data_IF_262790070598
#
_entry.id   IF_262790070598
#
_cell.length_a   1.000
_cell.length_b   1.000
_cell.length_c   1.000
_cell.angle_alpha   90.00
_cell.angle_beta   90.00
_cell.angle_gamma   90.00
#
_symmetry.space_group_name_H-M   'P 1'
#
loop_
_entity.id
_entity.type
_entity.pdbx_description
1 polymer ?
#
# COMPACT_ATOMS: atom_id res chain seq x y z
N UNK A 1 14.82 -2.28 -32.81
CA UNK A 1 16.15 -2.01 -32.07
C UNK A 1 16.60 -0.84 -32.47
N UNK A 2 16.34 -0.16 -31.13
CA UNK A 2 17.27 1.51 -31.13
C UNK A 2 18.09 1.28 -29.99
N UNK A 3 19.28 1.25 -29.77
CA UNK A 3 20.38 0.79 -28.89
C UNK A 3 20.32 1.41 -27.71
N UNK A 4 20.19 1.08 -26.50
CA UNK A 4 19.87 2.13 -25.42
C UNK A 4 21.49 1.93 -25.30
N UNK A 5 22.49 2.57 -26.15
CA UNK A 5 24.15 3.17 -25.82
C UNK A 5 23.87 4.67 -25.31
N UNK A 6 23.74 5.07 -24.01
CA UNK A 6 24.14 6.21 -23.47
C UNK A 6 23.38 6.72 -22.51
N UNK A 7 22.93 5.93 -21.90
CA UNK A 7 22.94 5.75 -20.11
C UNK A 7 24.30 5.42 -19.51
N UNK A 8 25.26 5.83 -19.25
CA UNK A 8 26.56 6.05 -18.18
C UNK A 8 25.79 5.79 -16.95
N UNK A 9 26.41 4.86 -16.46
CA UNK A 9 25.85 3.59 -14.99
C UNK A 9 25.98 4.82 -14.00
N UNK A 10 25.07 4.93 -13.59
CA UNK A 10 25.06 6.40 -12.78
C UNK A 10 24.93 5.44 -11.55
N UNK A 11 26.01 5.07 -10.35
CA UNK A 11 25.76 4.33 -9.57
C UNK A 11 24.95 5.10 -7.93
N UNK A 12 25.39 3.76 -7.26
CA UNK A 12 24.59 4.74 -5.83
C UNK A 12 25.16 5.98 -4.97
N UNK A 13 26.53 5.76 -5.88
CA UNK A 13 27.50 7.14 -5.54
C UNK A 13 27.35 8.22 -5.84
N UNK A 14 26.97 8.33 -7.32
CA UNK A 14 26.87 9.24 -7.84
C UNK A 14 25.58 10.38 -7.87
N UNK A 15 24.27 9.76 -6.90
CA UNK A 15 23.52 10.43 -5.73
C UNK A 15 24.23 11.39 -5.12
N UNK A 16 25.22 11.36 -4.51
CA UNK A 16 25.90 12.38 -3.60
C UNK A 16 26.23 13.35 -3.88
N UNK A 17 26.62 13.88 -5.94
CA UNK A 17 27.12 14.89 -5.93
C UNK A 17 25.91 16.05 -6.46
N UNK A 18 24.95 15.52 -6.30
CA UNK A 18 23.64 16.88 -6.67
C UNK A 18 23.36 17.61 -5.99
N UNK A 19 24.03 18.98 -5.71
CA UNK A 19 24.03 20.08 -4.72
C UNK A 19 22.75 20.91 -5.50
N UNK A 20 21.47 20.95 -4.97
CA UNK A 20 20.71 21.66 -5.79
C UNK A 20 19.63 20.67 -5.14
N UNK A 21 17.66 21.51 -4.96
CA UNK A 21 16.79 20.80 -5.18
C UNK A 21 16.56 19.92 -6.13
N UNK A 22 16.45 18.48 -5.75
CA UNK A 22 16.30 17.24 -6.61
C UNK A 22 14.81 17.51 -7.35
N UNK A 23 13.82 18.22 -6.83
CA UNK A 23 12.65 18.41 -7.63
C UNK A 23 13.01 19.45 -8.90
N UNK A 24 13.34 20.88 -8.63
CA UNK A 24 14.31 21.42 -9.28
C UNK A 24 15.12 20.81 -10.64
N UNK A 25 15.78 20.17 -10.14
CA UNK A 25 16.92 18.87 -10.87
C UNK A 25 15.61 18.01 -11.81
N UNK A 26 14.69 16.89 -10.97
CA UNK A 26 14.23 16.30 -11.91
C UNK A 26 13.12 16.88 -12.48
N UNK A 27 12.40 18.10 -12.75
CA UNK A 27 11.02 18.93 -13.49
C UNK A 27 11.90 19.64 -14.42
N UNK A 28 13.42 20.23 -14.35
CA UNK A 28 13.85 20.51 -15.46
C UNK A 28 14.96 19.45 -16.25
N UNK A 29 14.75 18.44 -15.85
CA UNK A 29 15.37 17.33 -16.64
C UNK A 29 14.91 17.15 -18.36
N UNK A 30 15.72 17.09 -19.12
CA UNK A 30 15.25 16.47 -20.56
C UNK A 30 14.40 15.38 -20.27
N UNK A 31 14.91 14.16 -19.16
CA UNK A 31 14.07 13.21 -19.05
C UNK A 31 12.63 13.18 -18.34
N UNK A 32 12.52 14.19 -17.73
CA UNK A 32 11.16 14.77 -17.34
C UNK A 32 10.22 15.15 -18.29
N UNK A 33 10.71 16.11 -19.07
CA UNK A 33 9.89 16.87 -20.01
C UNK A 33 9.91 16.48 -21.37
N UNK A 34 10.42 15.31 -21.76
CA UNK A 34 10.39 14.41 -23.31
C UNK A 34 9.78 13.03 -23.24
N UNK A 35 9.70 12.62 -21.58
CA UNK A 35 8.88 11.09 -21.13
C UNK A 35 7.52 11.12 -22.26
N UNK A 36 7.17 10.52 -23.12
CA UNK A 36 6.23 10.75 -23.44
C UNK A 36 5.51 9.13 -22.75
N UNK A 37 4.00 9.36 -21.85
CA UNK A 37 3.50 8.58 -21.14
C UNK A 37 2.84 7.28 -22.00
N UNK A 38 2.17 7.55 -22.77
CA UNK A 38 1.41 6.65 -23.73
C UNK A 38 2.55 5.87 -24.35
N UNK A 39 4.12 6.02 -24.84
CA UNK A 39 5.10 4.97 -25.44
C UNK A 39 5.90 4.74 -24.68
N UNK A 40 6.59 5.65 -23.72
CA UNK A 40 8.08 5.16 -23.02
C UNK A 40 7.62 4.56 -22.27
N UNK A 41 6.58 4.45 -21.28
CA UNK A 41 6.25 3.85 -19.99
C UNK A 41 4.84 2.51 -20.40
N UNK A 42 3.79 2.85 -20.86
CA UNK A 42 2.80 1.84 -20.63
C UNK A 42 3.66 0.30 -21.57
N UNK A 43 4.53 0.51 -22.40
CA UNK A 43 5.07 -0.36 -23.25
C UNK A 43 6.04 -0.95 -22.71
N UNK A 44 6.56 -1.04 -21.20
CA UNK A 44 7.84 -1.04 -20.62
C UNK A 44 6.75 -1.96 -19.87
N UNK A 45 5.42 -2.32 -19.03
CA UNK A 45 4.83 -2.41 -18.23
C UNK A 45 4.30 -3.66 -18.94
N UNK A 46 5.05 -4.69 -19.76
CA UNK A 46 4.42 -6.24 -19.93
C UNK A 46 4.75 -6.91 -19.09
N UNK A 47 4.93 -6.66 -17.89
CA UNK A 47 4.90 -7.72 -17.00
C UNK A 47 3.87 -8.10 -15.52
N UNK A 48 3.12 -7.13 -16.41
CA UNK A 48 1.34 -7.17 -16.03
C UNK A 48 0.37 -7.35 -16.65
N UNK A 49 -0.56 -8.09 -16.75
CA UNK A 49 -2.03 -7.69 -17.95
C UNK A 49 -2.63 -6.99 -17.57
N UNK A 50 -3.69 -6.20 -18.15
CA UNK A 50 -4.16 -5.46 -17.74
C UNK A 50 -5.70 -6.25 -17.67
N UNK A 51 -5.93 -6.13 -16.21
CA UNK A 51 -6.84 -7.13 -15.72
C UNK A 51 -7.88 -6.33 -15.26
N UNK A 52 -9.11 -6.29 -15.98
CA UNK A 52 -10.63 -5.46 -15.72
C UNK A 52 -11.76 -6.46 -15.51
N UNK A 53 -12.57 -5.84 -14.87
CA UNK A 53 -13.42 -6.30 -14.47
C UNK A 53 -14.76 -6.15 -15.34
N UNK A 54 -15.99 -6.79 -15.77
CA UNK A 54 -17.11 -6.48 -16.34
C UNK A 54 -18.66 -6.40 -15.41
N UNK A 55 -19.33 -5.79 -15.69
CA UNK A 55 -20.38 -5.94 -14.83
C UNK A 55 -21.03 -7.33 -14.05
N UNK A 56 -20.98 -7.96 -15.14
CA UNK A 56 -21.34 -9.63 -15.21
C UNK A 56 -20.37 -10.35 -14.50
N UNK A 57 -18.96 -10.11 -14.00
CA UNK A 57 -17.90 -10.49 -13.33
C UNK A 57 -18.67 -11.15 -11.64
N UNK A 58 -18.32 -12.16 -11.38
CA UNK A 58 -18.96 -12.30 -9.72
C UNK A 58 -18.19 -11.97 -8.82
N UNK A 59 -18.62 -11.65 -7.25
CA UNK A 59 -18.01 -10.86 -6.44
C UNK A 59 -16.56 -11.73 -6.24
N UNK A 60 -16.82 -13.12 -6.08
CA UNK A 60 -15.41 -14.05 -6.01
C UNK A 60 -14.47 -13.24 -6.90
N UNK A 61 -14.65 -13.24 -8.40
CA UNK A 61 -13.36 -12.74 -8.91
C UNK A 61 -12.95 -11.60 -8.80
N UNK A 62 -13.68 -10.65 -8.25
CA UNK A 62 -13.14 -9.13 -7.75
C UNK A 62 -12.33 -9.84 -6.26
N UNK A 63 -12.80 -10.52 -5.29
CA UNK A 63 -12.05 -10.53 -4.49
C UNK A 63 -10.79 -11.45 -4.07
N UNK A 64 -10.63 -12.36 -5.53
CA UNK A 64 -9.52 -13.15 -5.55
C UNK A 64 -8.19 -12.55 -6.11
N UNK A 65 -9.06 -11.44 -7.46
CA UNK A 65 -8.09 -10.40 -8.27
C UNK A 65 -7.19 -9.45 -7.22
N UNK A 66 -8.39 -8.72 -5.60
CA UNK A 66 -8.28 -7.74 -4.74
C UNK A 66 -7.08 -8.20 -3.41
N UNK A 67 -6.82 -10.24 -3.77
CA UNK A 67 -6.18 -10.03 -2.34
C UNK A 67 -5.57 -11.52 -2.73
N UNK A 68 -5.66 -12.63 -3.54
CA UNK A 68 -4.53 -13.48 -4.05
C UNK A 68 -3.81 -13.56 -4.81
N UNK A 69 -4.48 -12.18 -6.08
CA UNK A 69 -3.58 -11.73 -7.08
C UNK A 69 -2.75 -10.47 -6.94
N UNK A 70 -2.85 -9.95 -5.64
CA UNK A 70 -2.07 -8.64 -5.23
C UNK A 70 -2.74 -7.55 -6.23
N UNK A 71 -3.43 -7.17 -6.62
CA UNK A 71 -4.07 -6.30 -7.11
C UNK A 71 -4.64 -4.85 -5.83
N UNK A 72 -4.36 -3.78 -5.97
CA UNK A 72 -4.68 -2.28 -4.99
C UNK A 72 -6.23 -2.51 -5.52
N UNK A 73 -6.28 -2.30 -7.05
CA UNK A 73 -7.35 -1.54 -8.15
C UNK A 73 -7.79 -2.47 -8.88
N UNK A 74 -8.84 -2.52 -9.28
CA UNK A 74 -8.91 -3.22 -10.31
C UNK A 74 -10.39 -2.43 -11.48
N UNK A 75 -9.93 -2.16 -12.37
CA UNK A 75 -10.99 -1.17 -13.37
C UNK A 75 -11.88 -2.42 -14.03
N UNK A 76 -13.20 -1.31 -14.10
CA UNK A 76 -14.65 -2.07 -14.39
C UNK A 76 -14.61 -1.38 -15.77
N UNK A 77 -14.48 -1.90 -16.40
CA UNK A 77 -14.96 -1.44 -18.26
C UNK A 77 -16.23 -2.35 -18.86
N UNK A 78 -16.59 -1.66 -19.59
CA UNK A 78 -17.45 -2.02 -20.75
C UNK A 78 -17.20 -2.05 -21.88
N UNK A 79 -17.03 -3.59 -22.17
CA UNK A 79 -16.02 -3.73 -23.91
C UNK A 79 -16.62 -3.51 -25.17
N UNK A 80 -18.35 -2.60 -24.99
CA UNK A 80 -18.73 -2.35 -25.86
C UNK A 80 -18.45 -1.49 -26.10
N UNK A 81 -18.31 -0.30 -25.42
CA UNK A 81 -17.96 0.78 -25.49
C UNK A 81 -16.10 1.36 -25.66
N UNK A 82 -15.40 0.39 -24.98
CA UNK A 82 -14.01 0.47 -24.89
C UNK A 82 -13.52 1.74 -24.01
N UNK A 83 -14.95 1.88 -22.88
CA UNK A 83 -14.80 2.76 -21.67
C UNK A 83 -14.58 1.99 -20.13
N UNK A 84 -13.68 2.70 -19.75
CA UNK A 84 -13.03 2.35 -18.21
C UNK A 84 -14.52 2.85 -17.57
N UNK A 85 -15.62 2.69 -16.85
CA UNK A 85 -17.00 2.78 -16.19
C UNK A 85 -16.18 3.27 -14.43
N UNK A 86 -15.40 2.70 -13.75
CA UNK A 86 -15.42 2.42 -12.64
C UNK A 86 -13.63 2.36 -12.23
N UNK A 87 -13.31 2.26 -11.50
CA UNK A 87 -12.26 1.17 -10.34
C UNK A 87 -12.60 0.86 -9.04
N UNK A 88 -12.14 -0.71 -8.59
CA UNK A 88 -13.13 -1.07 -7.00
C UNK A 88 -11.56 -0.84 -6.77
N UNK A 89 -11.50 -0.36 -5.57
CA UNK A 89 -10.53 -1.02 -4.98
C UNK A 89 -10.22 -1.56 -3.34
N UNK A 90 -9.55 -1.88 -2.75
CA UNK A 90 -9.55 -2.76 -1.79
C UNK A 90 -10.30 -2.01 -0.41
N UNK A 91 -9.98 -0.68 -0.36
CA UNK A 91 -10.61 0.34 0.84
C UNK A 91 -12.49 0.07 0.55
N UNK A 92 -12.75 0.12 -1.24
CA UNK A 92 -14.63 0.08 -1.15
C UNK A 92 -14.64 -1.35 -0.84
N UNK A 93 -14.20 -2.54 -0.32
CA UNK A 93 -14.66 -3.95 -0.42
C UNK A 93 -14.73 -3.65 1.22
N UNK A 94 -13.47 -2.89 2.21
CA UNK A 94 -13.87 -2.86 3.28
C UNK A 94 -14.91 -2.32 3.80
N UNK A 95 -15.03 -1.51 3.12
CA UNK A 95 -16.49 -0.12 3.42
C UNK A 95 -17.86 -1.09 3.35
N UNK A 96 -17.61 -1.51 2.31
CA UNK A 96 -18.91 -2.58 2.16
C UNK A 96 -19.01 -3.84 3.06
N UNK A 97 -17.83 -4.34 3.24
CA UNK A 97 -17.70 -5.02 4.65
C UNK A 97 -18.06 -4.51 5.55
N UNK A 98 -17.94 -3.56 6.00
CA UNK A 98 -18.53 -2.45 7.06
C UNK A 98 -19.92 -2.62 7.44
N UNK A 99 -20.61 -2.05 5.47
CA UNK A 99 -21.81 -1.86 5.98
C UNK A 99 -22.49 -3.29 6.36
N UNK A 100 -21.90 -4.46 5.99
CA UNK A 100 -23.01 -5.79 6.22
C UNK A 100 -23.01 -5.72 7.43
N UNK A 101 -22.90 -5.15 8.66
CA UNK A 101 -23.88 -5.26 9.95
C UNK A 101 -24.73 -5.61 9.80
N UNK A 102 -24.94 -6.57 11.01
CA UNK A 102 -26.59 -6.35 11.20
C UNK A 102 -26.82 -7.98 10.12
N UNK A 103 -26.15 -8.57 9.60
CA UNK A 103 -26.15 -9.69 8.24
C UNK A 103 -25.77 -10.98 9.12
N UNK A 104 -26.57 -12.14 9.42
CA UNK A 104 -26.38 -13.12 10.21
C UNK A 104 -24.66 -13.52 9.59
N UNK A 105 -24.24 -13.80 8.54
CA UNK A 105 -23.36 -13.95 8.16
C UNK A 105 -22.00 -13.22 8.50
N UNK A 106 -22.01 -11.99 8.62
CA UNK A 106 -21.12 -11.19 8.87
C UNK A 106 -21.23 -11.26 10.14
N UNK A 107 -21.96 -11.50 11.44
CA UNK A 107 -22.07 -11.30 12.38
C UNK A 107 -21.52 -12.47 13.17
N UNK A 108 -21.48 -13.62 12.43
CA UNK A 108 -21.01 -14.78 12.29
C UNK A 108 -19.68 -15.09 12.24
N UNK A 109 -19.15 -14.27 11.31
CA UNK A 109 -17.74 -13.80 11.06
C UNK A 109 -17.12 -13.01 11.91
N UNK A 110 -17.62 -12.00 11.75
CA UNK A 110 -17.45 -10.43 12.02
C UNK A 110 -16.83 -11.15 13.86
N UNK A 111 -17.67 -11.31 14.64
CA UNK A 111 -17.41 -11.62 15.84
C UNK A 111 -16.23 -12.47 16.67
N UNK A 112 -15.43 -13.42 15.01
CA UNK A 112 -14.26 -14.43 15.75
C UNK A 112 -13.35 -13.38 16.14
N UNK A 113 -12.60 -13.61 16.84
CA UNK A 113 -11.30 -12.97 17.06
C UNK A 113 -9.97 -13.26 16.06
N UNK A 114 -8.99 -12.26 16.12
CA UNK A 114 -8.12 -12.08 14.74
C UNK A 114 -7.01 -13.33 14.54
N UNK A 115 -6.82 -13.63 16.04
CA UNK A 115 -6.32 -14.67 16.42
C UNK A 115 -6.95 -16.08 15.32
N UNK A 116 -7.82 -16.18 15.67
CA UNK A 116 -9.34 -17.21 15.50
C UNK A 116 -8.86 -17.39 13.75
N UNK A 117 -8.72 -16.61 12.97
CA UNK A 117 -8.45 -16.70 11.74
C UNK A 117 -7.24 -16.45 11.05
N UNK A 118 -6.23 -16.89 11.85
CA UNK A 118 -4.56 -16.18 11.96
C UNK A 118 -4.59 -15.17 11.36
N UNK A 119 -4.94 -14.11 11.94
CA UNK A 119 -4.14 -12.57 11.78
C UNK A 119 -3.23 -12.13 12.93
N UNK A 120 -2.25 -11.60 12.79
CA UNK A 120 -1.87 -11.07 11.82
C UNK A 120 -1.04 -12.09 10.96
N UNK A 121 -1.00 -12.49 9.84
CA UNK A 121 -0.72 -13.31 8.67
C UNK A 121 1.52 -13.67 9.18
N UNK A 122 1.74 -12.08 9.23
CA UNK A 122 3.22 -12.26 8.67
C UNK A 122 3.18 -12.30 10.70
N UNK A 123 4.95 -12.67 10.98
CA UNK A 123 5.45 -12.62 12.02
C UNK A 123 5.96 -11.52 12.67
N UNK A 124 6.31 -10.98 13.75
CA UNK A 124 7.15 -9.93 14.21
C UNK A 124 8.32 -9.47 13.79
N UNK A 125 9.16 -10.77 13.27
CA UNK A 125 10.54 -10.54 12.55
C UNK A 125 10.62 -10.03 11.21
N UNK A 126 9.27 -10.33 10.02
CA UNK A 126 9.29 -10.08 9.11
C UNK A 126 8.61 -8.73 9.24
N UNK A 127 8.51 -7.73 9.86
CA UNK A 127 7.57 -6.85 9.89
C UNK A 127 8.95 -5.54 9.78
N UNK A 128 8.78 -4.73 7.98
CA UNK A 128 9.50 -3.97 8.03
C UNK A 128 9.24 -3.12 8.60
N UNK A 129 10.27 -1.62 8.82
CA UNK A 129 10.12 -0.67 10.41
C UNK A 129 11.29 0.10 10.13
N UNK A 130 11.02 1.26 9.97
CA UNK A 130 11.87 2.64 10.25
C UNK A 130 12.01 3.21 11.51
N UNK A 131 13.00 3.46 11.81
CA UNK A 131 13.26 3.95 13.42
C UNK A 131 13.34 5.46 13.30
N UNK A 132 12.44 6.54 14.38
CA UNK A 132 12.35 7.24 14.05
C UNK A 132 13.32 8.61 13.76
N UNK A 133 14.23 8.01 14.39
CA UNK A 133 15.93 8.83 13.99
C UNK A 133 15.98 8.58 12.44
N UNK A 134 15.99 7.56 11.82
CA UNK A 134 16.16 7.10 10.29
C UNK A 134 15.66 8.38 9.69
N UNK A 135 16.52 8.77 8.03
CA UNK A 135 15.70 9.67 7.06
C UNK A 135 14.54 8.94 6.58
N UNK A 136 13.37 10.13 6.56
CA UNK A 136 12.40 9.34 5.81
C UNK A 136 12.46 8.88 4.79
N UNK A 137 13.16 9.18 3.63
CA UNK A 137 13.63 8.44 2.33
C UNK A 137 13.98 6.87 2.77
N UNK A 138 14.70 6.38 3.56
CA UNK A 138 14.56 5.19 3.91
C UNK A 138 13.31 4.30 4.17
N UNK A 139 12.10 4.94 4.85
CA UNK A 139 11.14 4.28 4.53
C UNK A 139 10.41 4.23 2.74
N UNK A 140 10.81 5.30 2.46
CA UNK A 140 9.82 5.25 1.17
C UNK A 140 11.29 4.39 -0.05
N UNK A 141 12.34 3.57 0.89
CA UNK A 141 13.10 2.78 -0.13
C UNK A 141 12.53 1.55 0.62
N UNK A 142 12.41 1.33 1.68
CA UNK A 142 12.03 0.04 2.26
C UNK A 142 11.08 -0.15 1.25
N UNK A 143 9.83 0.52 1.38
CA UNK A 143 8.64 0.44 0.21
C UNK A 143 8.59 0.09 -0.44
N UNK A 144 9.87 0.64 -1.65
CA UNK A 144 9.95 -0.28 -3.37
C UNK A 144 10.54 -1.07 -3.16
N UNK A 145 11.27 -1.46 -2.28
CA UNK A 145 12.43 -2.92 -2.00
C UNK A 145 11.64 -3.79 -1.90
N UNK A 146 10.82 -3.63 -0.75
CA UNK A 146 9.55 -4.94 -0.34
C UNK A 146 8.17 -4.83 -1.23
N UNK A 147 8.00 -3.99 -2.06
CA UNK A 147 6.80 -3.39 -2.56
C UNK A 147 5.15 -3.65 -1.15
N UNK A 148 5.43 -2.60 -0.41
CA UNK A 148 4.58 -2.77 0.72
C UNK A 148 4.39 -0.80 0.57
N UNK A 149 2.93 -1.02 1.06
CA UNK A 149 2.38 0.44 0.83
C UNK A 149 2.61 1.54 1.91
N UNK A 150 3.45 1.26 3.11
CA UNK A 150 3.84 1.65 3.54
C UNK A 150 4.41 0.68 5.14
N UNK A 151 4.77 1.78 6.00
CA UNK A 151 5.98 1.35 7.05
C UNK A 151 5.58 2.08 8.14
N UNK A 152 5.76 1.19 9.85
CA UNK A 152 5.30 1.89 10.83
C UNK A 152 6.88 2.12 11.17
N UNK A 153 6.81 3.33 12.08
CA UNK A 153 8.17 4.29 12.60
C UNK A 153 7.73 3.73 13.85
N UNK A 154 9.45 2.86 14.56
CA UNK A 154 9.26 3.11 15.57
C UNK A 154 10.65 4.10 16.59
N UNK A 155 10.46 4.03 17.79
CA UNK A 155 11.13 4.74 18.26
C UNK A 155 12.76 3.78 18.42
N UNK A 156 13.41 5.10 19.04
CA UNK A 156 14.87 4.29 18.84
C UNK A 156 15.34 3.42 19.98
N UNK A 157 15.82 1.89 19.47
CA UNK A 157 16.39 1.22 20.39
C UNK A 157 15.09 0.92 21.04
N UNK A 158 13.80 1.18 20.76
CA UNK A 158 12.46 -0.04 20.87
C UNK A 158 11.49 -0.65 20.18
N UNK A 159 10.87 -1.45 20.28
CA UNK A 159 9.96 -1.98 19.09
C UNK A 159 8.72 -1.13 19.46
N UNK A 160 8.15 0.03 20.00
CA UNK A 160 7.19 0.67 20.09
C UNK A 160 6.82 1.58 18.78
N UNK A 161 5.43 1.09 18.49
CA UNK A 161 5.05 1.60 17.03
C UNK A 161 4.64 3.64 17.46
N UNK A 162 5.27 4.33 17.09
CA UNK A 162 5.32 5.72 17.27
C UNK A 162 4.36 6.46 16.03
N UNK A 163 4.34 5.79 14.74
CA UNK A 163 4.21 6.85 13.77
C UNK A 163 3.87 5.77 12.06
N UNK A 164 3.22 5.95 11.91
CA UNK A 164 2.94 5.24 9.86
C UNK A 164 3.14 6.31 9.06
N UNK A 165 4.45 5.64 8.06
CA UNK A 165 4.52 6.15 6.84
C UNK A 165 4.40 5.47 5.78
N UNK A 166 3.50 6.20 4.51
CA UNK A 166 2.73 5.30 4.07
C UNK A 166 3.00 6.00 2.20
N UNK A 167 2.22 5.47 1.70
CA UNK A 167 2.23 5.98 -0.28
C UNK A 167 1.75 7.25 -0.44
N UNK A 168 0.94 7.49 0.59
CA UNK A 168 -0.05 9.03 0.56
C UNK A 168 0.82 10.09 1.24
N UNK A 169 1.78 9.74 2.06
CA UNK A 169 2.53 10.80 2.00
C UNK A 169 3.76 11.00 1.46
N UNK A 170 3.91 10.52 0.75
CA UNK A 170 4.99 10.77 -0.54
C UNK A 170 4.39 11.99 -1.59
N UNK A 171 3.06 12.45 -1.03
CA UNK A 171 2.32 13.41 -2.00
C UNK A 171 2.71 15.12 -1.18
N UNK A 172 3.20 14.74 -0.19
CA UNK A 172 3.84 15.74 0.40
C UNK A 172 5.16 16.34 0.07
N UNK A 173 5.62 15.35 -0.37
CA UNK A 173 7.15 16.15 -1.21
C UNK A 173 6.95 16.55 -2.39
N UNK A 174 5.94 16.74 -2.79
CA UNK A 174 5.31 17.90 -3.90
C UNK A 174 4.36 18.67 -3.79
N UNK A 175 3.18 19.01 -2.64
CA UNK A 175 2.96 19.69 -2.37
C UNK A 175 2.62 20.34 -1.42
N UNK A 176 4.31 19.97 -0.38
CA UNK A 176 4.42 20.40 0.75
C UNK A 176 5.80 21.07 1.15
N UNK A 177 6.79 21.64 -0.27
CA UNK A 177 7.69 21.79 -0.36
C UNK A 177 9.00 22.18 0.80
N UNK A 178 7.78 22.91 2.11
CA UNK A 178 8.71 23.70 3.48
C UNK A 178 8.70 22.52 3.87
N UNK A 179 8.35 21.47 4.14
CA UNK A 179 8.14 20.19 4.90
C UNK A 179 9.41 19.82 4.91
N UNK A 180 10.11 20.10 3.46
CA UNK A 180 11.37 19.51 2.75
C UNK A 180 12.71 19.79 2.20
N UNK A 181 12.71 21.42 3.16
CA UNK A 181 13.74 22.18 3.05
C UNK A 181 14.85 21.56 3.13
N UNK A 182 14.91 20.78 3.60
CA UNK A 182 16.48 19.75 4.51
C UNK A 182 16.23 18.14 4.11
N UNK A 183 15.70 17.58 2.60
CA UNK A 183 15.54 16.91 2.30
C UNK A 183 15.89 15.59 2.28
N UNK A 184 17.68 16.09 2.52
CA UNK A 184 18.22 14.88 3.17
C UNK A 184 18.24 14.02 4.32
N UNK A 185 18.03 15.41 4.93
CA UNK A 185 18.69 14.66 6.35
C UNK A 185 16.98 14.66 7.39
N UNK A 186 15.97 15.13 7.02
CA UNK A 186 14.22 15.00 7.78
C UNK A 186 14.38 13.58 8.18
N UNK A 187 14.37 13.54 9.44
CA UNK A 187 14.05 12.09 10.07
C UNK A 187 12.66 11.66 9.91
N UNK A 188 12.44 10.26 10.53
CA UNK A 188 11.39 9.66 9.77
C UNK A 188 9.83 10.21 10.92
N UNK A 189 10.46 10.85 12.19
CA UNK A 189 9.73 11.77 13.30
C UNK A 189 9.45 12.95 12.70
N UNK A 190 10.47 13.61 12.57
CA UNK A 190 10.12 14.96 11.74
C UNK A 190 9.45 15.69 10.98
N UNK A 191 9.31 14.61 9.68
CA UNK A 191 8.15 14.27 8.94
C UNK A 191 7.06 13.97 9.74
N UNK A 192 6.78 12.81 10.53
CA UNK A 192 5.51 12.99 10.68
C UNK A 192 4.59 14.13 11.69
N UNK A 193 5.75 14.80 12.39
CA UNK A 193 5.22 16.26 12.95
C UNK A 193 4.98 16.76 11.57
N UNK A 194 5.66 17.61 10.90
CA UNK A 194 5.90 18.06 9.69
C UNK A 194 4.47 17.94 9.29
N UNK A 195 4.16 16.81 8.31
CA UNK A 195 2.60 16.42 7.75
C UNK A 195 1.71 16.52 8.91
N UNK A 196 1.59 16.02 9.51
CA UNK A 196 0.79 16.66 10.73
C UNK A 196 0.78 18.28 11.07
N UNK A 197 1.29 19.18 11.18
CA UNK A 197 0.87 20.06 11.19
C UNK A 197 0.78 20.79 10.03
N UNK A 198 1.02 20.52 9.24
CA UNK A 198 0.48 20.81 7.60
C UNK A 198 -0.98 20.42 7.63
N UNK A 199 -1.17 19.40 7.40
CA UNK A 199 -2.46 19.15 7.49
C UNK A 199 -3.52 19.65 9.05
N UNK A 200 -3.12 19.91 10.17
CA UNK A 200 -3.86 20.92 10.94
C UNK A 200 -3.78 22.17 10.41
N UNK A 201 -2.92 22.71 9.34
CA UNK A 201 -3.49 24.33 8.49
C UNK A 201 -4.33 24.31 7.55
N UNK A 202 -4.12 23.41 6.72
CA UNK A 202 -4.46 22.93 5.47
C UNK A 202 -5.71 22.06 5.19
N UNK A 203 -6.05 20.94 5.93
CA UNK A 203 -6.64 19.81 5.92
C UNK A 203 -7.18 19.71 7.46
N UNK A 204 -7.82 20.40 8.29
CA UNK A 204 -8.38 19.89 9.77
C UNK A 204 -9.26 18.52 9.94
N UNK A 205 -9.73 18.31 8.69
CA UNK A 205 -10.70 16.96 8.41
C UNK A 205 -9.90 15.71 8.21
N UNK A 206 -8.96 15.42 7.84
CA UNK A 206 -8.09 14.80 6.98
C UNK A 206 -8.17 13.81 8.03
N UNK A 207 -8.07 12.35 7.51
CA UNK A 207 -7.71 10.94 8.25
C UNK A 207 -6.53 11.08 8.62
N UNK A 208 -5.78 11.52 7.67
CA UNK A 208 -4.23 11.35 8.38
C UNK A 208 -3.75 11.47 9.34
N UNK A 209 -4.66 12.98 10.20
CA UNK A 209 -4.50 13.51 11.23
C UNK A 209 -4.37 12.34 12.24
N UNK A 210 -5.52 11.16 12.34
CA UNK A 210 -5.23 10.22 13.26
C UNK A 210 -3.85 9.31 12.71
N UNK A 211 -3.68 9.84 14.35
CA UNK A 211 -1.85 9.16 14.52
C UNK A 211 -1.84 7.34 14.44
N UNK A 212 -0.89 6.71 14.54
CA UNK A 212 -1.03 5.25 14.52
C UNK A 212 -1.98 4.94 15.00
N UNK A 213 -3.00 3.84 14.57
CA UNK A 213 -4.32 3.41 15.34
C UNK A 213 -3.37 1.60 15.23
N UNK A 214 -3.48 0.94 16.60
CA UNK A 214 -3.26 -0.20 16.98
C UNK A 214 -4.24 -0.87 18.15
N UNK A 215 -3.88 -2.01 17.58
CA UNK A 215 -4.59 -2.79 18.25
C UNK A 215 -3.98 -4.45 18.65
N UNK A 216 -5.31 -4.77 19.75
CA UNK A 216 -4.80 -6.70 20.11
C UNK A 216 -5.08 -7.58 19.86
N UNK A 217 -4.57 -9.00 19.80
CA UNK A 217 -4.40 -9.77 18.93
C UNK A 217 -6.23 -10.21 18.73
N UNK A 218 -6.75 -9.77 20.54
CA UNK A 218 -7.55 -10.44 20.96
C UNK A 218 -9.14 -9.53 20.42
N UNK A 219 -8.91 -8.38 19.77
CA UNK A 219 -9.81 -7.63 18.83
C UNK A 219 -10.45 -8.43 18.01
N UNK A 220 -11.88 -7.82 17.84
CA UNK A 220 -12.78 -8.78 16.75
C UNK A 220 -12.47 -8.29 14.98
N UNK A 221 -13.08 -8.96 14.20
CA UNK A 221 -12.75 -8.63 12.95
C UNK A 221 -13.60 -7.63 12.57
N UNK A 222 -14.66 -7.72 13.17
CA UNK A 222 -16.21 -6.70 12.88
C UNK A 222 -15.21 -5.63 13.53
N UNK A 223 -14.84 -5.24 14.63
CA UNK A 223 -13.90 -3.73 15.28
C UNK A 223 -13.05 -3.65 14.44
N UNK A 224 -12.27 -4.40 14.03
CA UNK A 224 -11.02 -3.99 12.61
C UNK A 224 -11.96 -3.73 11.60
N UNK A 225 -12.61 -4.10 10.98
CA UNK A 225 -13.09 -3.32 9.71
C UNK A 225 -14.02 -2.14 9.95
N UNK A 226 -14.73 -1.79 11.30
CA UNK A 226 -15.71 -0.77 11.29
C UNK A 226 -13.84 0.36 11.77
N UNK A 227 -13.21 0.13 12.21
CA UNK A 227 -11.87 0.72 12.70
C UNK A 227 -11.13 1.52 11.37
N UNK A 228 -10.91 0.47 10.44
CA UNK A 228 -9.90 0.47 9.55
C UNK A 228 -11.14 1.28 8.95
N UNK A 229 -12.46 1.65 7.88
CA UNK A 229 -13.40 2.25 7.22
C UNK A 229 -13.47 3.52 7.92
N UNK A 230 -13.68 3.57 9.23
CA UNK A 230 -14.15 5.12 9.84
C UNK A 230 -12.71 5.75 10.10
N UNK A 231 -11.43 5.23 9.74
CA UNK A 231 -10.31 6.05 10.19
C UNK A 231 -9.60 6.06 8.70
N UNK A 232 -10.42 5.61 7.91
CA UNK A 232 -9.97 5.43 6.65
C UNK A 232 -8.41 5.28 5.63
N UNK A 233 -8.14 4.12 6.93
CA UNK A 233 -6.71 3.65 6.82
C UNK A 233 -6.83 2.43 6.79
N UNK A 234 -4.95 2.32 5.94
CA UNK A 234 -5.57 0.86 5.02
C UNK A 234 -4.72 -0.33 5.83
N UNK A 235 -4.05 -0.19 7.15
CA UNK A 235 -3.53 -0.84 7.89
C UNK A 235 -3.81 -0.72 8.98
N UNK A 236 -3.55 -2.38 10.13
CA UNK A 236 -3.49 -0.90 11.60
C UNK A 236 -2.08 -2.52 12.02
N UNK A 237 -1.63 -1.99 13.08
CA UNK A 237 -0.26 -2.03 13.88
C UNK A 237 -1.27 -3.13 14.97
N UNK A 238 -0.52 -4.62 15.01
CA UNK A 238 -1.28 -4.87 16.36
C UNK A 238 0.62 -5.01 17.31
N UNK A 239 -0.21 -4.99 18.44
CA UNK A 239 0.90 -4.89 19.45
C UNK A 239 0.78 -5.43 20.76
N UNK A 240 1.42 -5.79 21.12
CA UNK A 240 1.54 -6.66 22.90
C UNK A 240 1.66 -5.48 24.21
N UNK A 241 0.79 -6.15 25.29
CA UNK A 241 0.76 -5.42 26.42
C UNK A 241 1.52 -4.17 26.60
N UNK A 242 2.53 -4.02 26.37
CA UNK A 242 4.03 -2.99 26.79
C UNK A 242 3.93 -2.14 25.18
N UNK A 243 2.76 -2.28 23.95
CA UNK A 243 2.59 -1.17 22.83
C UNK A 243 4.01 -1.64 21.92
N UNK A 244 4.88 -2.73 22.31
CA UNK A 244 5.46 -3.28 21.21
C UNK A 244 5.07 -3.94 19.78
N UNK A 245 5.45 -3.55 18.59
CA UNK A 245 4.87 -4.11 17.25
C UNK A 245 5.14 -5.64 17.68
N UNK A 246 3.42 -6.30 16.73
CA UNK A 246 3.98 -7.71 17.36
C UNK A 246 3.20 -8.01 16.14
N UNK A 247 2.62 -7.27 14.55
CA UNK A 247 1.83 -7.70 13.75
C UNK A 247 1.29 -6.41 12.94
N UNK A 248 1.63 -6.60 11.23
CA UNK A 248 0.56 -5.58 10.60
C UNK A 248 -0.56 -6.40 10.12
N UNK A 249 -1.89 -5.91 10.10
CA UNK A 249 -3.04 -6.64 9.15
C UNK A 249 -3.11 -5.68 8.22
N UNK A 250 -3.56 -5.83 6.74
CA UNK A 250 -3.58 -4.91 5.81
C UNK A 250 -5.02 -5.52 5.29
N UNK A 251 -5.63 -4.41 4.34
CA UNK A 251 -7.11 -5.12 4.00
C UNK A 251 -7.23 -5.83 3.03
N UNK A 252 -6.32 -6.20 2.17
CA UNK A 252 -5.76 -7.35 1.87
C UNK A 252 -5.76 -8.65 2.66
N UNK A 253 -5.25 -8.37 3.79
CA UNK A 253 -5.35 -9.85 4.38
C UNK A 253 -6.65 -10.15 4.85
N UNK A 254 -7.63 -9.38 5.27
CA UNK A 254 -9.01 -9.48 5.73
C UNK A 254 -9.58 -9.98 4.30
N UNK A 255 -9.92 -9.30 3.57
CA UNK A 255 -10.28 -10.01 2.21
C UNK A 255 -9.76 -11.20 1.66
N UNK A 256 -8.69 -11.52 2.13
CA UNK A 256 -8.11 -12.88 1.85
C UNK A 256 -8.58 -13.82 2.90
N UNK A 257 -9.51 -13.89 3.65
CA UNK A 257 -10.05 -14.79 4.71
C UNK A 257 -11.37 -14.44 4.35
N UNK A 258 -11.24 -14.49 3.63
CA UNK A 258 -13.55 -14.47 2.79
C UNK A 258 -13.60 -14.82 1.77
N UNK A 259 -12.31 -14.87 1.12
CA UNK A 259 -12.06 -16.01 -0.47
C UNK A 259 -11.75 -17.17 -0.32
N UNK A 260 -11.87 -18.34 -0.72
CA UNK A 260 -11.67 -19.84 -1.03
C UNK A 260 -11.73 -19.59 -2.83
N UNK A 261 -10.52 -19.97 -3.17
CA UNK A 261 -10.34 -20.20 -5.06
C UNK A 261 -11.22 -21.75 -5.29
N UNK A 262 -12.02 -21.95 -6.04
CA UNK A 262 -12.37 -23.14 -5.93
C UNK A 262 -11.32 -23.41 -7.38
N UNK A 263 -10.91 -25.01 -7.39
CA UNK A 263 -10.00 -25.12 -7.87
C UNK A 263 -10.69 -25.33 -9.43
N UNK A 264 -9.48 -24.81 -10.26
CA UNK A 264 -9.73 -24.47 -11.52
C UNK A 264 -10.46 -23.14 -11.88
N UNK A 265 -10.81 -22.39 -10.94
CA UNK A 265 -11.67 -21.20 -10.79
C UNK A 265 -11.37 -20.71 -12.27
N UNK A 266 -10.03 -20.02 -12.38
CA UNK A 266 -9.50 -19.31 -13.55
C UNK A 266 -9.44 -19.92 -15.32
N UNK A 267 -9.13 -21.12 -14.45
CA UNK A 267 -8.32 -21.68 -15.60
C UNK A 267 -6.95 -22.10 -16.08
N UNK A 268 -6.72 -21.71 -17.35
CA UNK A 268 -5.59 -20.88 -17.87
C UNK A 268 -5.30 -20.07 -18.23
N UNK A 269 -6.27 -18.93 -17.37
CA UNK A 269 -6.40 -17.78 -17.63
C UNK A 269 -5.07 -16.46 -17.22
N UNK A 270 -4.58 -17.11 -16.46
CA UNK A 270 -3.33 -16.96 -15.85
C UNK A 270 -1.93 -17.32 -16.12
N UNK A 271 -1.99 -18.45 -17.03
CA UNK A 271 -0.58 -19.17 -17.95
C UNK A 271 -0.28 -18.22 -18.38
N UNK A 272 1.14 -18.21 -17.92
CA UNK A 272 2.44 -17.13 -18.52
C UNK A 272 1.92 -15.31 -18.70
N UNK A 273 1.06 -15.19 -17.50
CA UNK A 273 0.46 -13.57 -17.27
C UNK A 273 0.93 -13.31 -15.96
N UNK A 274 0.55 -14.14 -15.34
CA UNK A 274 1.20 -14.00 -13.58
C UNK A 274 2.84 -14.67 -13.80
N UNK A 275 3.64 -14.05 -12.59
CA UNK A 275 4.44 -15.06 -12.41
C UNK A 275 4.26 -16.18 -11.45
N UNK A 276 4.37 -17.01 -11.91
CA UNK A 276 4.10 -18.70 -10.91
C UNK A 276 5.33 -18.15 -9.35
N UNK A 277 4.43 -18.61 -8.44
CA UNK A 277 4.86 -19.06 -7.45
C UNK A 277 6.10 -20.13 -7.51
N UNK A 278 7.20 -19.27 -6.61
CA UNK A 278 8.37 -20.55 -6.85
C UNK A 278 8.38 -22.09 -6.76
N UNK A 279 7.32 -22.54 -6.25
CA UNK A 279 7.24 -23.66 -6.19
C UNK A 279 5.75 -24.58 -6.97
N UNK A 280 5.38 -24.15 -7.97
CA UNK A 280 4.57 -24.76 -8.96
C UNK A 280 4.66 -25.23 -10.06
N UNK A 281 4.83 -26.75 -9.25
CA UNK A 281 5.09 -27.74 -10.28
C UNK A 281 4.03 -28.59 -11.06
N UNK A 282 3.84 -28.20 -12.28
CA UNK A 282 2.35 -28.60 -13.64
C UNK A 282 2.86 -30.03 -13.13
#
# INVERSE_FOLDING_TARGET
MTSAVGLGTLGPEDASITSGDFFEALTSSKFYKNTKVVRDISGTFRWAPFLALQKSNSFLTMLLLLSKYKMKSVPVVDLGDGKINNIITQSAVIHMLAECTGFHWFESWGTKKLLEIGLPTMSPKEIIKVHEDQPVLQAFKLMRKNRIGGVPVVESGGKKAIGNISLRDVQFLLTAPEIYRDYRSITAKNFLIAVKNYLEKHDKRSPMLSGTVTCKRDKTIKELIQTLDSEKIHRMYVVDDDGNLEGVITLRDIISRLVHEPHGYFGDFFDGVLPLPENCRV
#
